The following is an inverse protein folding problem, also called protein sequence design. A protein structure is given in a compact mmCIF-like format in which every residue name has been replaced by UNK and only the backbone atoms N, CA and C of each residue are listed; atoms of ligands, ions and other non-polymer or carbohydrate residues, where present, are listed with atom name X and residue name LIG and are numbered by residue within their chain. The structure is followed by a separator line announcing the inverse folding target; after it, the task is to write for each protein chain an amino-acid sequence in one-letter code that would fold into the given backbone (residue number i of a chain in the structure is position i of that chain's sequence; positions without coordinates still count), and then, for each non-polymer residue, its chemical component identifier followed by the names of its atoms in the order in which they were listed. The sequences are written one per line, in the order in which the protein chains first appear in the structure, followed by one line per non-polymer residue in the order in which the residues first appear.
data_IF_966150899357
#
_entry.id   IF_966150899357
#
_cell.length_a   1.000
_cell.length_b   1.000
_cell.length_c   1.000
_cell.angle_alpha   90.00
_cell.angle_beta   90.00
_cell.angle_gamma   90.00
#
_symmetry.space_group_name_H-M   'P 1'
#
loop_
_entity.id
_entity.type
_entity.pdbx_description
1 polymer ?
#
# COMPACT_ATOMS: atom_id res chain seq x y z
N UNK A 1 -15.53 -3.19 26.18
CA UNK A 1 -14.22 -3.58 25.31
C UNK A 1 -12.99 -2.32 25.30
N UNK A 2 -12.13 -2.74 25.83
CA UNK A 2 -10.84 -1.64 25.32
C UNK A 2 -10.53 -2.34 23.61
N UNK A 3 -10.77 -1.02 23.06
CA UNK A 3 -10.62 -1.11 21.32
C UNK A 3 -8.50 -1.27 21.38
N UNK A 4 -8.69 -3.08 20.89
CA UNK A 4 -6.90 -3.31 20.11
C UNK A 4 -6.57 -2.52 19.26
N UNK A 5 -5.86 -1.18 19.23
CA UNK A 5 -5.24 -0.75 18.30
C UNK A 5 -4.13 -0.76 17.96
N UNK A 6 -3.47 -1.31 16.51
CA UNK A 6 -2.17 -1.29 15.94
C UNK A 6 -1.78 -0.04 15.34
N UNK A 7 -1.13 0.30 15.81
CA UNK A 7 -0.33 1.81 14.94
C UNK A 7 0.87 1.33 14.10
N UNK A 8 0.96 1.99 12.60
CA UNK A 8 1.90 1.97 11.88
C UNK A 8 2.33 3.33 11.26
N UNK A 9 3.38 3.65 12.45
CA UNK A 9 3.87 4.90 12.45
C UNK A 9 5.15 4.82 11.04
N UNK A 10 5.39 5.90 10.59
CA UNK A 10 6.52 6.08 9.39
C UNK A 10 7.66 7.17 10.68
N UNK A 11 9.03 6.94 10.38
CA UNK A 11 9.97 7.78 11.06
C UNK A 11 10.51 8.37 10.66
N UNK A 12 11.26 9.22 10.96
CA UNK A 12 12.33 10.63 10.81
C UNK A 12 12.66 11.30 11.62
N UNK A 13 12.84 12.74 11.17
CA UNK A 13 13.58 13.62 11.97
C UNK A 13 12.04 13.94 13.20
N UNK A 14 11.11 14.22 12.32
CA UNK A 14 10.41 14.43 13.42
C UNK A 14 9.43 13.66 14.28
N UNK A 15 10.40 13.29 15.70
CA UNK A 15 9.65 11.83 16.87
C UNK A 15 8.27 12.83 16.89
N UNK A 16 7.86 13.62 17.40
CA UNK A 16 6.80 14.31 18.33
C UNK A 16 5.65 13.88 17.23
N UNK A 17 5.52 14.16 16.04
CA UNK A 17 3.88 13.73 15.11
C UNK A 17 3.72 12.10 15.90
N UNK A 18 4.85 10.98 15.68
CA UNK A 18 4.62 9.43 16.90
C UNK A 18 3.92 10.12 18.20
N UNK A 19 4.72 10.61 18.97
CA UNK A 19 4.22 10.58 20.23
C UNK A 19 2.93 11.56 20.62
N UNK A 20 2.52 12.18 19.56
CA UNK A 20 1.61 13.20 19.66
C UNK A 20 -0.24 12.16 19.41
N UNK A 21 0.05 11.08 17.90
CA UNK A 21 -0.66 9.90 17.79
C UNK A 21 -0.54 9.18 18.88
N UNK A 22 0.24 8.89 20.18
CA UNK A 22 -0.56 7.97 21.46
C UNK A 22 -0.92 8.78 22.23
N UNK A 23 -0.97 10.12 22.35
CA UNK A 23 -1.63 10.86 23.11
C UNK A 23 -2.87 10.86 22.80
N UNK A 24 -3.53 10.95 21.58
CA UNK A 24 -4.94 10.83 20.89
C UNK A 24 -5.44 9.88 20.49
N UNK A 25 -4.65 8.67 20.29
CA UNK A 25 -5.34 7.66 20.47
C UNK A 25 -5.00 6.47 21.04
N UNK A 26 -5.34 5.03 21.42
CA UNK A 26 -4.91 3.94 21.81
C UNK A 26 -3.92 3.50 21.14
N UNK A 27 -2.90 2.71 21.71
CA UNK A 27 -1.89 2.01 21.17
C UNK A 27 -1.51 0.73 22.11
N UNK A 28 -1.58 -0.55 21.44
CA UNK A 28 -1.77 -1.98 21.75
C UNK A 28 -0.43 -2.25 21.06
N UNK A 29 0.05 -2.03 19.72
CA UNK A 29 1.21 -2.52 19.06
C UNK A 29 1.75 -1.45 18.00
N UNK A 30 3.31 -1.12 18.18
CA UNK A 30 3.47 -0.10 17.00
C UNK A 30 4.62 -0.74 16.23
N UNK A 31 4.19 -0.65 15.02
CA UNK A 31 5.13 -0.83 13.93
C UNK A 31 6.07 0.50 13.26
N UNK A 32 7.36 0.33 13.27
CA UNK A 32 8.09 1.70 12.84
C UNK A 32 8.26 1.08 11.35
N UNK A 33 8.16 2.24 10.43
CA UNK A 33 8.76 2.11 8.93
C UNK A 33 9.62 3.25 9.02
N UNK A 34 10.52 2.94 8.65
CA UNK A 34 12.19 3.68 9.02
C UNK A 34 12.94 3.52 7.50
N UNK A 35 13.89 4.26 7.18
CA UNK A 35 14.58 4.02 6.30
C UNK A 35 16.45 3.82 6.94
N UNK A 36 17.35 2.98 6.18
CA UNK A 36 18.41 2.33 6.50
C UNK A 36 19.17 3.79 7.47
N UNK A 37 19.25 4.53 6.95
CA UNK A 37 20.27 5.94 7.44
C UNK A 37 19.08 6.01 9.23
N UNK A 38 18.38 5.59 9.62
CA UNK A 38 17.54 6.14 10.99
C UNK A 38 17.14 4.86 11.40
N UNK A 39 18.63 3.86 11.26
CA UNK A 39 18.39 2.52 12.10
C UNK A 39 18.63 2.95 13.33
N UNK A 40 19.89 3.29 13.64
CA UNK A 40 19.80 3.16 14.93
C UNK A 40 18.86 4.52 15.72
N UNK A 41 18.17 5.75 15.18
CA UNK A 41 17.55 6.18 15.72
C UNK A 41 16.38 5.50 16.07
N UNK A 42 15.93 5.00 15.39
CA UNK A 42 14.29 3.98 15.28
C UNK A 42 14.78 2.58 16.36
N UNK A 43 15.83 2.64 16.67
CA UNK A 43 16.27 1.56 17.44
C UNK A 43 16.25 1.72 18.97
N UNK A 44 16.45 3.43 19.33
CA UNK A 44 17.12 4.13 20.50
C UNK A 44 15.55 4.47 20.71
N UNK A 45 14.51 4.80 20.07
CA UNK A 45 13.47 5.84 20.31
C UNK A 45 12.53 4.02 20.47
N UNK A 46 12.47 3.21 19.81
CA UNK A 46 12.01 1.94 20.47
C UNK A 46 12.08 1.55 21.60
N UNK A 47 13.44 1.05 21.87
CA UNK A 47 13.77 1.15 23.36
C UNK A 47 12.88 2.05 24.55
N UNK A 48 13.25 3.10 24.08
CA UNK A 48 12.64 4.15 24.96
C UNK A 48 10.93 4.03 24.93
N UNK A 49 10.44 3.81 23.86
CA UNK A 49 8.93 3.80 24.00
C UNK A 49 8.44 2.17 24.78
N UNK A 50 9.21 1.42 24.36
CA UNK A 50 9.10 -0.12 25.42
C UNK A 50 9.11 0.11 26.50
N UNK A 51 10.64 0.80 27.03
CA UNK A 51 10.33 1.06 28.54
C UNK A 51 9.30 1.75 29.19
N UNK A 52 8.61 2.82 28.52
CA UNK A 52 8.06 3.96 29.09
C UNK A 52 6.27 3.29 29.21
N UNK A 53 6.07 2.78 27.77
CA UNK A 53 4.64 2.49 27.55
C UNK A 53 4.53 0.70 27.80
N UNK A 54 5.35 0.21 27.97
CA UNK A 54 5.14 -1.51 28.16
C UNK A 54 4.68 -1.97 26.43
N UNK A 55 4.53 -1.54 25.23
CA UNK A 55 3.89 -1.40 24.39
C UNK A 55 4.70 -2.73 23.28
N UNK A 56 4.63 -3.36 22.98
CA UNK A 56 5.14 -4.61 21.48
C UNK A 56 5.08 -3.58 20.27
N UNK A 57 6.65 -3.41 20.52
CA UNK A 57 7.28 -2.70 18.47
C UNK A 57 7.72 -3.66 18.23
N UNK A 58 7.42 -3.45 16.91
CA UNK A 58 8.76 -3.77 15.34
C UNK A 58 8.78 -3.16 14.66
N UNK A 59 10.35 -3.09 13.60
CA UNK A 59 11.20 -2.42 13.01
C UNK A 59 10.92 -2.98 11.59
N UNK A 60 10.46 -2.10 10.87
CA UNK A 60 10.48 -2.50 9.09
C UNK A 60 11.27 -1.42 8.36
N UNK A 61 12.20 -1.37 7.61
CA UNK A 61 13.22 -1.17 7.03
C UNK A 61 12.49 -0.89 5.43
N UNK A 62 12.21 0.32 5.16
CA UNK A 62 11.91 0.52 3.91
C UNK A 62 13.50 0.94 2.92
N UNK A 63 13.44 0.08 1.95
CA UNK A 63 14.33 0.07 0.82
C UNK A 63 14.36 1.59 -0.11
N UNK A 64 15.45 2.24 -0.53
CA UNK A 64 15.59 2.79 -1.54
C UNK A 64 16.64 2.25 -2.79
N UNK A 65 16.24 3.08 -3.96
CA UNK A 65 15.03 3.35 -4.07
C UNK A 65 13.47 3.26 -4.14
N UNK A 66 13.17 2.11 -4.21
CA UNK A 66 11.81 1.30 -4.59
C UNK A 66 10.99 1.88 -2.99
N UNK A 67 10.84 3.07 -2.94
CA UNK A 67 10.18 3.23 -1.58
C UNK A 67 9.14 3.05 -1.10
N UNK A 68 8.02 3.17 -2.33
CA UNK A 68 6.87 2.75 -2.56
C UNK A 68 6.40 1.22 -3.12
N UNK A 69 7.35 0.83 -3.35
CA UNK A 69 7.07 -1.01 -3.66
C UNK A 69 7.26 -1.36 -1.91
N UNK A 70 8.11 -1.41 -1.15
CA UNK A 70 9.13 -1.40 -0.01
C UNK A 70 7.84 -1.46 0.89
N UNK A 71 7.71 -0.04 0.90
CA UNK A 71 6.44 0.23 2.13
C UNK A 71 5.32 -0.91 2.00
N UNK A 72 4.91 -0.80 0.92
CA UNK A 72 3.18 -1.69 0.27
C UNK A 72 3.87 -2.91 0.62
N UNK A 73 4.51 -3.79 0.44
CA UNK A 73 4.87 -4.99 0.49
C UNK A 73 5.31 -4.84 1.99
N UNK A 74 5.73 -4.26 2.75
CA UNK A 74 6.07 -4.61 4.45
C UNK A 74 4.18 -4.30 4.63
N UNK A 75 3.50 -2.94 4.46
CA UNK A 75 2.03 -3.12 5.20
C UNK A 75 1.11 -4.04 4.88
N UNK A 76 1.50 -4.75 3.26
CA UNK A 76 1.00 -5.84 3.06
C UNK A 76 0.87 -7.13 4.03
N UNK A 77 2.06 -7.18 4.20
CA UNK A 77 2.56 -8.49 5.49
C UNK A 77 2.20 -8.36 6.18
N UNK A 78 1.80 -6.81 6.90
CA UNK A 78 1.55 -6.58 8.23
C UNK A 78 0.29 -6.66 8.52
N UNK A 79 -1.01 -6.37 7.16
CA UNK A 79 -1.98 -6.44 7.73
C UNK A 79 -2.54 -7.77 7.18
N UNK A 80 -1.78 -8.40 6.70
CA UNK A 80 -1.91 -10.11 6.15
C UNK A 80 -2.04 -10.52 7.46
N UNK A 81 -1.03 -11.07 8.80
CA UNK A 81 -0.53 -11.02 9.42
C UNK A 81 -1.25 -10.74 11.04
N UNK A 82 -1.07 -9.52 11.18
CA UNK A 82 -2.02 -8.97 12.52
C UNK A 82 -3.32 -8.42 12.69
N UNK A 83 -3.70 -7.75 11.60
CA UNK A 83 -4.97 -6.76 11.55
C UNK A 83 -5.94 -7.83 12.22
N UNK A 84 -6.31 -9.28 11.94
CA UNK A 84 -7.24 -10.03 12.50
C UNK A 84 -6.40 -10.26 14.42
N UNK A 85 -5.98 -9.64 14.64
CA UNK A 85 -6.01 -9.74 15.82
C UNK A 85 -6.32 -8.35 16.50
N UNK A 86 -6.30 -6.99 15.81
CA UNK A 86 -6.96 -5.77 15.91
C UNK A 86 -8.16 -5.33 15.86
N UNK A 87 -8.95 -4.80 16.48
CA UNK A 87 -10.20 -3.93 16.27
C UNK A 87 -10.21 -2.48 15.39
N UNK A 88 -8.60 -2.14 15.12
CA UNK A 88 -8.34 -1.47 14.54
C UNK A 88 -6.94 -1.47 14.22
N UNK A 89 -6.77 -0.95 13.32
CA UNK A 89 -5.57 -0.01 12.38
C UNK A 89 -5.56 1.33 12.38
N UNK A 90 -4.14 1.77 12.41
CA UNK A 90 -4.26 3.40 11.97
C UNK A 90 -2.78 3.62 11.53
N UNK A 91 -2.47 4.17 10.31
CA UNK A 91 -1.53 4.61 10.07
C UNK A 91 -1.01 6.09 9.93
N UNK A 92 0.05 6.35 10.87
CA UNK A 92 0.51 7.64 11.69
C UNK A 92 1.54 7.94 10.36
N UNK A 93 1.48 8.84 9.56
CA UNK A 93 2.43 9.77 8.55
C UNK A 93 2.75 11.29 9.27
N UNK A 94 2.93 11.08 10.98
CA UNK A 94 3.20 12.52 10.86
C UNK A 94 4.94 12.45 11.08
N UNK A 95 5.70 11.66 10.47
CA UNK A 95 7.14 11.52 10.88
C UNK A 95 8.10 10.65 9.95
N UNK A 96 8.79 11.36 9.46
CA UNK A 96 9.66 10.98 8.45
C UNK A 96 9.65 11.91 7.15
N UNK A 97 10.67 12.14 5.92
CA UNK A 97 10.05 12.22 4.82
C UNK A 97 9.21 12.31 3.94
N UNK A 98 8.80 13.08 3.30
CA UNK A 98 7.89 13.14 2.16
C UNK A 98 7.36 11.77 1.60
N UNK A 99 8.72 11.51 0.88
CA UNK A 99 8.42 10.11 0.28
C UNK A 99 7.90 9.02 1.08
N UNK A 100 8.47 8.48 2.58
CA UNK A 100 7.93 7.50 3.26
C UNK A 100 7.01 7.87 3.88
N UNK A 101 6.18 9.18 3.98
CA UNK A 101 5.15 9.46 4.48
C UNK A 101 4.16 9.04 3.40
N UNK A 102 4.56 9.61 1.92
CA UNK A 102 3.21 9.22 0.82
C UNK A 102 2.67 7.68 0.56
N UNK A 103 4.13 7.03 0.53
CA UNK A 103 4.33 5.65 0.66
C UNK A 103 3.37 4.88 1.50
N UNK A 104 3.16 5.13 3.07
CA UNK A 104 2.75 4.94 3.85
C UNK A 104 1.26 5.26 3.82
N UNK A 105 0.30 6.71 3.59
CA UNK A 105 -0.70 7.45 2.52
C UNK A 105 -1.17 6.33 1.64
N UNK A 106 -0.34 5.92 0.75
CA UNK A 106 -0.60 5.00 -0.41
C UNK A 106 -1.04 3.66 0.06
N UNK A 107 -0.38 3.22 0.91
CA UNK A 107 -0.88 2.15 1.86
C UNK A 107 -2.25 1.99 2.39
N UNK A 108 -2.47 2.84 2.72
CA UNK A 108 -3.23 3.69 3.61
C UNK A 108 -4.90 3.31 2.81
N UNK A 109 -4.85 4.11 1.70
CA UNK A 109 -5.33 4.43 0.85
C UNK A 109 -5.86 2.86 -0.23
N UNK A 110 -4.79 2.24 -0.17
CA UNK A 110 -5.69 0.65 -1.24
C UNK A 110 -5.53 -0.38 -0.08
N UNK A 111 -5.44 -0.22 1.29
CA UNK A 111 -5.81 -1.41 2.21
C UNK A 111 -7.52 -0.53 3.03
N UNK A 112 -7.60 0.63 2.30
CA UNK A 112 -8.97 1.24 3.27
C UNK A 112 -8.79 1.47 4.82
N UNK A 113 -7.06 1.42 4.96
CA UNK A 113 -6.73 2.11 6.60
C UNK A 113 -7.20 3.52 6.66
N UNK A 114 -7.49 3.82 7.97
CA UNK A 114 -8.10 4.87 8.56
C UNK A 114 -5.92 5.88 8.65
N UNK A 115 -5.96 6.85 7.94
CA UNK A 115 -4.42 7.14 7.66
C UNK A 115 -4.54 9.20 8.80
N UNK A 116 -3.74 9.68 9.46
CA UNK A 116 -3.25 10.45 10.13
C UNK A 116 -2.23 11.33 10.18
N UNK A 117 -1.97 12.43 9.90
CA UNK A 117 -0.92 13.05 10.52
C UNK A 117 -0.91 14.02 12.00
N UNK A 118 0.01 14.97 11.81
CA UNK A 118 -0.18 15.89 13.08
C UNK A 118 -0.06 17.39 12.74
N UNK A 119 -0.95 18.03 12.91
CA UNK A 119 -0.64 19.42 12.72
C UNK A 119 0.96 20.36 13.24
N UNK A 120 0.68 21.70 13.14
CA UNK A 120 1.86 22.52 14.38
C UNK A 120 1.65 22.38 15.72
N UNK A 121 0.19 22.00 16.39
CA UNK A 121 -0.32 22.19 17.28
C UNK A 121 0.10 20.73 18.73
N UNK A 122 0.56 19.54 17.40
CA UNK A 122 0.52 18.11 17.49
C UNK A 122 -0.98 17.54 18.12
N UNK A 123 -1.71 18.38 17.33
CA UNK A 123 -2.80 17.57 16.81
C UNK A 123 -3.53 16.28 16.05
N UNK A 124 -4.05 15.58 16.16
CA UNK A 124 -4.23 14.66 14.72
C UNK A 124 -5.39 15.34 13.96
N UNK A 125 -5.18 15.09 12.52
CA UNK A 125 -5.71 15.70 11.64
C UNK A 125 -5.98 14.03 10.67
N UNK A 126 -6.82 13.71 10.65
CA UNK A 126 -6.90 12.31 10.00
C UNK A 126 -7.57 12.78 8.68
N UNK A 127 -6.32 11.53 7.47
CA UNK A 127 -6.51 12.26 6.07
C UNK A 127 -7.83 11.59 5.35
N UNK A 128 -8.47 11.85 4.45
CA UNK A 128 -9.66 11.73 3.69
C UNK A 128 -9.01 10.57 2.93
N UNK A 129 -9.14 9.10 3.75
CA UNK A 129 -9.11 7.86 3.14
C UNK A 129 -10.84 7.64 2.76
N UNK A 130 -10.45 7.73 0.92
CA UNK A 130 -11.82 7.52 0.69
C UNK A 130 -11.85 6.09 0.53
N UNK A 131 -13.16 5.45 0.81
CA UNK A 131 -13.43 4.16 0.71
C UNK A 131 -13.82 3.49 -0.67
N UNK A 132 -13.15 4.28 -1.41
CA UNK A 132 -13.60 3.46 -2.73
C UNK A 132 -12.12 2.46 -2.92
N UNK A 133 -11.81 1.38 -2.13
CA UNK A 133 -11.30 0.88 -2.23
C UNK A 133 -11.77 0.00 -3.95
N UNK A 134 -10.50 -0.22 -4.51
CA UNK A 134 -10.41 -0.47 -5.90
C UNK A 134 -10.89 -1.46 -6.37
N UNK A 135 -11.31 -3.04 -4.89
CA UNK A 135 -12.25 -3.66 -4.81
C UNK A 135 -13.56 -3.11 -5.46
N UNK A 136 -14.20 -2.67 -5.07
CA UNK A 136 -15.39 -1.89 -5.53
C UNK A 136 -15.46 -1.46 -7.00
N UNK A 137 -14.30 -1.27 -8.09
CA UNK A 137 -14.41 -0.68 -9.19
C UNK A 137 -13.66 -1.72 -10.27
N UNK A 138 -12.91 -2.83 -9.72
CA UNK A 138 -12.34 -3.93 -9.98
C UNK A 138 -12.87 -4.84 -10.34
N UNK A 139 -13.46 -5.50 -11.37
CA UNK A 139 -14.11 -6.32 -11.65
C UNK A 139 -13.14 -8.02 -11.44
N UNK A 140 -14.06 -8.87 -11.39
CA UNK A 140 -13.41 -10.28 -10.80
C UNK A 140 -12.13 -10.05 -12.54
N UNK A 141 -13.29 -9.86 -13.34
CA UNK A 141 -12.39 -10.22 -14.94
C UNK A 141 -11.12 -9.42 -14.78
N UNK A 142 -11.02 -8.59 -14.43
CA UNK A 142 -10.03 -7.83 -14.43
C UNK A 142 -9.21 -8.22 -13.48
N UNK A 143 -9.58 -8.23 -11.93
CA UNK A 143 -8.98 -9.35 -11.14
C UNK A 143 -7.76 -10.65 -11.88
N UNK A 144 -8.53 -11.41 -11.92
CA UNK A 144 -8.05 -12.75 -13.45
C UNK A 144 -7.23 -12.37 -14.37
N UNK A 145 -7.16 -11.22 -14.66
CA UNK A 145 -5.99 -10.59 -16.00
C UNK A 145 -4.53 -10.28 -14.97
N UNK A 146 -5.27 -9.65 -13.86
CA UNK A 146 -3.83 -8.95 -13.38
C UNK A 146 -3.13 -10.16 -12.45
N UNK A 147 -3.71 -11.29 -12.03
CA UNK A 147 -3.04 -12.45 -11.55
C UNK A 147 -2.51 -13.31 -12.91
N UNK A 148 -3.35 -13.15 -13.93
CA UNK A 148 -2.36 -13.81 -14.84
C UNK A 148 -1.59 -13.12 -15.48
N UNK A 149 -1.27 -12.00 -15.50
CA UNK A 149 -0.03 -11.16 -15.34
C UNK A 149 0.72 -11.61 -14.83
N UNK A 150 0.75 -11.59 -13.62
CA UNK A 150 1.55 -11.65 -12.54
C UNK A 150 2.05 -13.02 -12.47
N UNK A 151 1.56 -14.01 -13.31
CA UNK A 151 1.53 -15.74 -13.21
C UNK A 151 3.43 -15.08 -14.11
N UNK A 152 2.88 -14.70 -15.64
CA UNK A 152 3.88 -14.48 -16.73
C UNK A 152 5.17 -13.63 -16.58
N UNK A 153 5.14 -13.37 -14.76
CA UNK A 153 6.16 -12.37 -14.37
C UNK A 153 5.79 -11.23 -15.11
N UNK A 154 4.95 -10.39 -14.86
CA UNK A 154 4.44 -9.54 -14.87
C UNK A 154 4.36 -8.98 -16.14
N UNK A 155 5.23 -9.20 -16.97
CA UNK A 155 5.14 -8.60 -18.49
C UNK A 155 4.53 -9.69 -19.48
N UNK A 156 3.96 -9.26 -20.70
CA UNK A 156 3.44 -9.65 -21.74
C UNK A 156 3.56 -8.94 -23.12
N UNK A 157 4.07 -9.49 -24.48
CA UNK A 157 4.15 -8.53 -25.27
C UNK A 157 3.42 -8.45 -26.21
N UNK A 158 2.44 -9.53 -26.22
CA UNK A 158 0.93 -9.40 -26.73
C UNK A 158 -0.12 -9.64 -25.94
N UNK A 159 -0.72 -9.23 -26.62
CA UNK A 159 -2.80 -9.60 -25.91
C UNK A 159 -2.87 -11.23 -26.09
N UNK A 160 -2.51 -11.93 -27.66
CA UNK A 160 -2.61 -13.35 -27.63
C UNK A 160 -1.91 -14.13 -26.37
N UNK A 161 -0.86 -13.65 -26.08
CA UNK A 161 -0.14 -14.20 -24.79
C UNK A 161 -1.61 -14.26 -23.28
N UNK A 162 -1.92 -13.14 -24.04
CA UNK A 162 -2.75 -13.11 -21.95
C UNK A 162 -4.50 -14.16 -22.70
N UNK A 163 -4.48 -14.23 -23.80
CA UNK A 163 -5.79 -15.18 -24.60
C UNK A 163 -5.03 -16.67 -23.72
N UNK A 164 -4.16 -17.12 -24.04
CA UNK A 164 -3.75 -18.40 -23.59
C UNK A 164 -3.81 -18.52 -21.95
N UNK A 165 -3.11 -17.30 -20.95
CA UNK A 165 -3.31 -17.63 -19.76
C UNK A 165 -4.06 -17.12 -19.09
N UNK A 166 -5.89 -16.90 -19.89
CA UNK A 166 -7.54 -16.16 -19.42
C UNK A 166 -7.75 -17.40 -20.51
N UNK A 167 -9.07 -16.89 -19.47
CA UNK A 167 -10.66 -17.72 -20.67
C UNK A 167 -11.04 -16.75 -21.49
N UNK A 168 -10.26 -15.99 -21.74
CA UNK A 168 -11.28 -14.62 -22.09
C UNK A 168 -10.36 -14.26 -23.85
N UNK A 169 -11.18 -14.06 -24.61
CA UNK A 169 -10.81 -13.66 -26.02
C UNK A 169 -10.30 -12.27 -26.12
N UNK A 170 -9.83 -12.42 -27.06
CA UNK A 170 -9.10 -10.94 -27.44
C UNK A 170 -9.44 -9.42 -27.52
N UNK A 171 -11.05 -9.27 -27.38
CA UNK A 171 -12.04 -8.33 -27.50
C UNK A 171 -12.27 -8.04 -26.01
N UNK A 172 -12.67 -9.29 -25.17
CA UNK A 172 -13.09 -8.72 -23.77
C UNK A 172 -11.90 -8.69 -23.18
N UNK A 173 -10.36 -8.70 -23.44
CA UNK A 173 -9.07 -8.40 -22.61
C UNK A 173 -8.63 -7.03 -23.11
N UNK A 174 -8.57 -6.89 -24.71
CA UNK A 174 -8.62 -5.73 -24.63
C UNK A 174 -9.60 -4.40 -24.44
N UNK A 175 -11.00 -4.49 -23.94
CA UNK A 175 -12.00 -4.10 -23.17
C UNK A 175 -11.14 -3.87 -21.66
N UNK A 176 -10.87 -5.15 -21.10
CA UNK A 176 -10.96 -4.87 -19.83
C UNK A 176 -9.38 -4.17 -19.65
N UNK A 177 -8.43 -4.05 -20.31
CA UNK A 177 -7.32 -3.85 -20.41
C UNK A 177 -7.64 -1.95 -20.77
N UNK A 178 -7.75 -1.34 -22.13
CA UNK A 178 -8.21 -0.10 -22.07
C UNK A 178 -9.31 0.40 -22.05
N UNK A 179 -10.27 -0.09 -22.03
CA UNK A 179 -11.69 0.58 -21.02
C UNK A 179 -12.19 1.25 -22.49
N UNK A 180 -13.39 1.84 -21.93
CA UNK A 180 -14.12 2.97 -23.08
C UNK A 180 -14.56 4.05 -22.42
N UNK A 181 -15.14 5.08 -23.03
CA UNK A 181 -15.60 5.81 -22.38
C UNK A 181 -16.29 5.90 -20.94
N UNK A 182 -17.34 4.89 -20.97
CA UNK A 182 -18.53 4.21 -20.10
C UNK A 182 -17.74 3.81 -18.83
N UNK A 183 -16.77 2.83 -19.35
CA UNK A 183 -16.39 2.12 -18.31
C UNK A 183 -14.12 1.88 -18.14
N UNK A 184 -13.96 2.78 -17.00
CA UNK A 184 -12.23 2.45 -16.95
C UNK A 184 -11.81 0.90 -16.90
N UNK A 185 -10.80 1.09 -17.92
CA UNK A 185 -10.00 -0.07 -18.50
C UNK A 185 -8.74 0.07 -16.92
N UNK A 186 -8.26 -1.03 -17.21
CA UNK A 186 -6.81 -0.97 -16.02
C UNK A 186 -5.51 -0.35 -16.42
N UNK A 187 -5.41 0.10 -17.88
CA UNK A 187 -4.74 1.17 -18.35
C UNK A 187 -5.05 2.79 -17.84
N UNK A 188 -6.27 2.74 -17.48
CA UNK A 188 -6.58 3.99 -16.90
C UNK A 188 -7.01 3.73 -15.77
N UNK A 189 -6.85 2.65 -15.25
CA UNK A 189 -7.25 2.82 -13.33
C UNK A 189 -5.33 2.61 -13.09
N UNK A 190 -4.70 2.61 -14.06
CA UNK A 190 -3.35 3.10 -13.56
C UNK A 190 -2.65 2.07 -13.06
N UNK A 191 -2.98 0.51 -12.77
CA UNK A 191 -2.73 -0.55 -12.75
C UNK A 191 -1.85 -1.62 -13.78
N UNK A 192 -2.13 -1.43 -15.07
CA UNK A 192 -1.05 -1.46 -16.12
C UNK A 192 -0.42 -0.63 -17.09
N UNK A 193 0.89 -0.62 -17.60
CA UNK A 193 1.24 0.12 -18.93
C UNK A 193 1.15 -0.53 -19.76
N UNK A 194 0.57 0.08 -21.15
CA UNK A 194 0.66 -0.45 -22.65
C UNK A 194 1.18 0.33 -23.32
N UNK A 195 1.74 -0.35 -23.79
CA UNK A 195 2.51 0.21 -25.16
C UNK A 195 2.54 -0.59 -26.29
N UNK A 196 2.23 0.11 -27.27
CA UNK A 196 2.09 -0.10 -28.60
C UNK A 196 3.68 -0.37 -29.44
N UNK A 197 3.66 -1.75 -29.98
CA UNK A 197 4.99 -2.18 -30.58
C UNK A 197 4.98 -2.03 -32.01
N UNK A 198 5.55 -2.39 -32.70
CA UNK A 198 5.54 -2.71 -34.14
C UNK A 198 4.61 -3.57 -34.47
N UNK A 199 3.94 -3.72 -35.66
CA UNK A 199 3.12 -4.92 -36.30
C UNK A 199 1.37 -5.01 -35.67
N UNK A 200 0.93 -3.75 -34.43
CA UNK A 200 0.05 -3.72 -33.97
C UNK A 200 0.01 -4.34 -32.42
N UNK A 201 1.06 -5.34 -32.06
CA UNK A 201 1.12 -5.65 -30.86
C UNK A 201 1.44 -4.54 -29.71
N UNK A 202 0.98 -5.15 -28.52
CA UNK A 202 1.01 -4.34 -27.62
C UNK A 202 1.31 -5.48 -26.08
N UNK A 203 2.30 -4.77 -25.94
CA UNK A 203 3.11 -4.68 -24.61
C UNK A 203 2.82 -4.35 -23.02
N UNK A 204 2.11 -5.06 -22.44
CA UNK A 204 1.23 -5.15 -21.31
C UNK A 204 1.91 -5.44 -20.19
N UNK A 205 2.25 -4.38 -19.37
CA UNK A 205 3.26 -4.41 -18.28
C UNK A 205 2.56 -4.18 -16.65
N UNK A 206 2.44 -5.15 -15.97
CA UNK A 206 1.93 -4.81 -14.45
C UNK A 206 3.07 -4.03 -13.99
N UNK A 207 2.52 -2.80 -13.33
CA UNK A 207 2.70 -2.02 -12.59
C UNK A 207 2.99 -2.14 -10.97
N UNK A 208 3.26 -1.31 -10.65
CA UNK A 208 3.03 -1.16 -8.89
C UNK A 208 1.97 -1.90 -8.28
N UNK A 209 0.88 -0.43 -8.58
CA UNK A 209 -0.23 -0.19 -8.49
C UNK A 209 -1.06 -1.35 -8.73
N UNK A 210 -0.68 -2.13 -9.73
CA UNK A 210 -1.08 -3.88 -9.63
C UNK A 210 -1.04 -5.03 -9.00
N UNK A 211 0.22 -4.85 -9.25
CA UNK A 211 1.01 -6.47 -8.29
C UNK A 211 0.33 -5.71 -6.81
N UNK A 212 0.27 -5.14 -5.86
CA UNK A 212 -0.64 -4.68 -4.55
C UNK A 212 -1.94 -4.98 -4.90
N UNK A 213 -2.45 -4.81 -5.39
CA UNK A 213 -3.58 -4.74 -5.76
C UNK A 213 -4.51 -6.53 -5.78
N UNK A 214 -3.34 -7.41 -6.05
CA UNK A 214 -3.52 -8.81 -6.05
C UNK A 214 -2.77 -9.98 -5.51
N UNK A 215 -2.23 -9.13 -4.19
CA UNK A 215 -1.11 -9.13 -3.39
C UNK A 215 -2.15 -9.05 -1.66
N UNK A 216 -3.06 -8.20 -2.38
CA UNK A 216 -4.36 -8.23 -0.78
C UNK A 216 -5.20 -8.95 -0.76
N UNK A 217 -5.41 -10.14 -1.88
CA UNK A 217 -6.20 -10.92 -1.99
C UNK A 217 -5.93 -12.54 -1.57
#
# INVERSE_FOLDING_TARGET
MVQQTLQIATFGEDREGILAGFRNFPIHKLILLYYEEDKKEVEEFSRSIRTTLGVPISLKMIAKPDIIRSAMEHVADIIKNESGQFEQVLINVSSGDKMIGCAALSCAFVNGIKAFGTDAEGKPMLLPILKLSYNEIISDAKIKILQALDKAGGIIESLEDLTKLTDFGKPLLSYHIHGNEEAKGLVHLGLVDAERLQRGRSKITLNTLGRMLISTK
#
